data_IF_201263308501
#
_entry.id   IF_201263308501
#
_cell.length_a   1.000
_cell.length_b   1.000
_cell.length_c   1.000
_cell.angle_alpha   90.00
_cell.angle_beta   90.00
_cell.angle_gamma   90.00
#
_symmetry.space_group_name_H-M   'P 1'
#
loop_
_entity.id
_entity.type
_entity.pdbx_description
1 polymer ?
#
# COMPACT_ATOMS: atom_id res chain seq x y z
N UNK A 1 -36.94 30.34 0.13
CA UNK A 1 -35.68 30.36 -0.55
C UNK A 1 -34.72 30.58 0.12
N UNK A 2 -34.34 28.84 1.17
CA UNK A 2 -32.88 28.66 1.93
C UNK A 2 -32.09 28.56 1.21
N UNK A 3 -31.03 28.84 1.21
CA UNK A 3 -29.38 28.35 0.72
C UNK A 3 -29.47 27.22 1.55
N UNK A 4 -29.00 25.70 1.60
CA UNK A 4 -28.61 24.69 2.24
C UNK A 4 -26.77 25.06 1.73
N UNK A 5 -25.91 25.47 2.38
CA UNK A 5 -24.61 25.75 2.09
C UNK A 5 -24.52 24.53 2.24
N UNK A 6 -23.62 23.79 1.15
CA UNK A 6 -22.72 22.73 0.68
C UNK A 6 -21.34 22.66 1.69
N UNK A 7 -21.36 21.98 2.86
CA UNK A 7 -20.00 21.61 3.24
C UNK A 7 -18.85 20.75 2.61
N UNK A 8 -18.07 21.75 2.21
CA UNK A 8 -17.19 20.70 1.07
C UNK A 8 -16.73 19.98 2.53
N UNK A 9 -16.43 18.52 2.72
CA UNK A 9 -16.15 17.70 2.98
C UNK A 9 -14.39 17.91 2.59
N UNK A 10 -13.23 18.01 3.24
CA UNK A 10 -12.54 18.12 3.37
C UNK A 10 -11.64 16.61 2.89
N UNK A 11 -11.58 16.03 1.65
CA UNK A 11 -11.42 14.62 1.49
C UNK A 11 -9.70 14.86 1.88
N UNK A 12 -9.57 14.08 2.93
CA UNK A 12 -8.23 13.32 3.63
C UNK A 12 -7.75 12.42 2.08
N UNK A 13 -6.54 12.98 1.93
CA UNK A 13 -5.92 12.25 0.95
C UNK A 13 -5.69 11.01 1.35
N UNK A 14 -5.94 9.45 0.42
CA UNK A 14 -6.15 8.29 0.84
C UNK A 14 -4.98 7.57 2.17
N UNK A 15 -4.03 8.40 1.55
CA UNK A 15 -2.48 7.77 2.30
C UNK A 15 -1.90 8.64 2.74
N UNK A 16 -2.49 9.88 3.42
CA UNK A 16 -1.77 10.84 4.45
C UNK A 16 -1.44 9.95 5.67
N UNK A 17 -1.96 9.05 5.98
CA UNK A 17 -1.68 8.02 7.29
C UNK A 17 -0.24 7.15 7.30
N UNK A 18 0.35 7.30 5.77
CA UNK A 18 1.22 6.28 5.88
C UNK A 18 2.78 6.88 6.07
N UNK A 19 2.74 7.36 7.54
CA UNK A 19 3.76 8.01 7.75
C UNK A 19 4.94 7.03 7.43
N UNK A 20 6.49 7.14 7.30
CA UNK A 20 7.59 6.63 7.70
C UNK A 20 7.38 5.21 8.98
N UNK A 21 6.97 5.46 10.26
CA UNK A 21 6.95 4.67 11.37
C UNK A 21 5.48 3.35 10.85
N UNK A 22 4.75 4.02 10.60
CA UNK A 22 3.24 2.92 10.02
C UNK A 22 3.64 2.23 9.22
N UNK A 23 4.51 2.75 7.92
CA UNK A 23 5.31 1.47 7.13
C UNK A 23 6.00 0.65 7.19
N UNK A 24 6.98 1.29 7.98
CA UNK A 24 8.03 0.26 9.10
C UNK A 24 7.08 -0.75 9.78
N UNK A 25 6.50 -0.33 10.88
CA UNK A 25 5.90 -0.73 11.56
C UNK A 25 5.17 -2.05 10.67
N UNK A 26 4.39 -1.71 9.43
CA UNK A 26 3.31 -2.77 8.64
C UNK A 26 4.55 -3.39 8.18
N UNK A 27 5.61 -3.13 7.65
CA UNK A 27 6.47 -4.30 7.32
C UNK A 27 7.11 -5.45 8.72
N UNK A 28 7.95 -4.55 9.93
CA UNK A 28 8.02 -5.78 10.73
C UNK A 28 6.70 -6.26 10.96
N UNK A 29 6.10 -6.51 10.89
CA UNK A 29 4.49 -7.35 11.76
C UNK A 29 4.80 -8.62 10.63
N UNK A 30 5.32 -8.51 9.57
CA UNK A 30 5.53 -9.50 8.61
C UNK A 30 6.61 -10.30 9.22
N UNK A 31 7.20 -10.37 10.13
CA UNK A 31 8.24 -11.21 10.80
C UNK A 31 9.65 -10.38 9.96
N UNK A 32 9.54 -9.58 9.40
CA UNK A 32 10.91 -8.76 8.53
C UNK A 32 11.23 -7.25 9.22
N UNK A 33 12.53 -7.47 9.58
CA UNK A 33 13.15 -6.53 10.32
C UNK A 33 13.29 -4.93 9.17
N UNK A 34 13.12 -3.66 8.87
CA UNK A 34 13.60 -2.94 8.57
C UNK A 34 14.70 -2.23 8.64
N UNK A 35 15.38 -2.09 8.05
CA UNK A 35 16.62 -1.01 7.94
C UNK A 35 16.83 0.07 7.96
N UNK A 36 15.18 0.63 8.40
CA UNK A 36 14.48 2.13 7.90
C UNK A 36 14.70 2.64 6.72
N UNK A 37 15.47 2.06 5.45
CA UNK A 37 15.76 2.74 4.26
C UNK A 37 14.24 3.00 3.56
N UNK A 38 13.38 3.55 3.33
CA UNK A 38 12.25 3.50 2.56
C UNK A 38 12.32 4.59 1.36
N UNK A 39 11.87 4.16 0.12
CA UNK A 39 11.63 4.43 -0.82
C UNK A 39 10.48 4.56 -1.52
N UNK A 40 9.28 6.03 -1.83
CA UNK A 40 8.39 5.82 -2.07
C UNK A 40 8.33 5.81 -3.81
N UNK A 41 7.87 4.70 -4.12
CA UNK A 41 7.72 5.02 -6.09
C UNK A 41 6.78 5.30 -6.68
N UNK A 42 6.91 5.74 -8.03
CA UNK A 42 5.97 6.14 -8.41
C UNK A 42 4.58 5.52 -8.69
N UNK A 43 3.42 5.68 -8.37
CA UNK A 43 2.63 5.05 -8.38
C UNK A 43 1.31 5.82 -8.35
N UNK A 44 0.15 5.54 -9.15
CA UNK A 44 -1.01 6.02 -9.24
C UNK A 44 -2.02 5.85 -8.38
N UNK A 45 -2.00 4.69 -8.62
CA UNK A 45 -3.36 3.82 -7.84
C UNK A 45 -3.21 3.43 -6.70
N UNK A 46 -2.64 2.69 -6.40
CA UNK A 46 -1.36 2.11 -4.86
C UNK A 46 -0.54 3.05 -4.33
N UNK A 47 -0.61 2.90 -2.85
CA UNK A 47 0.82 3.79 -2.26
C UNK A 47 1.80 2.46 -2.09
N UNK A 48 2.78 3.10 -3.13
CA UNK A 48 4.20 1.84 -3.23
C UNK A 48 5.36 2.57 -2.53
N UNK A 49 6.11 1.55 -1.75
CA UNK A 49 7.71 2.40 -1.28
C UNK A 49 8.39 0.53 -1.86
N UNK A 50 9.63 0.76 -1.88
CA UNK A 50 10.76 0.15 -1.57
C UNK A 50 11.17 0.19 -0.23
N UNK A 51 11.23 -0.93 0.75
CA UNK A 51 11.60 -1.33 2.10
C UNK A 51 13.11 -1.54 2.46
N UNK A 52 14.00 -1.47 2.94
CA UNK A 52 15.44 -2.22 3.42
C UNK A 52 14.57 -2.72 4.31
N UNK A 53 15.38 -4.40 3.92
CA UNK A 53 15.28 -5.27 4.64
C UNK A 53 16.97 -5.77 5.19
N UNK A 54 16.74 -5.79 7.02
CA UNK A 54 18.03 -6.21 7.59
C UNK A 54 18.63 -7.40 7.21
N UNK A 55 19.97 -7.45 6.43
CA UNK A 55 20.57 -9.02 6.07
C UNK A 55 19.98 -9.46 4.98
N UNK A 56 19.09 -8.32 4.11
CA UNK A 56 18.26 -8.79 3.17
C UNK A 56 18.11 -7.92 2.01
N UNK A 57 17.91 -8.28 0.71
CA UNK A 57 17.55 -7.73 -0.18
C UNK A 57 15.97 -6.77 0.43
N UNK A 58 15.89 -5.53 -0.42
CA UNK A 58 14.67 -4.52 -0.53
C UNK A 58 13.38 -5.57 -0.72
N UNK A 59 12.09 -4.86 -0.01
CA UNK A 59 11.37 -5.18 -0.57
C UNK A 59 10.23 -4.40 -1.36
N UNK A 60 9.05 -4.95 -1.87
CA UNK A 60 8.14 -3.95 -2.63
C UNK A 60 6.92 -4.08 -2.22
N UNK A 61 6.76 -2.88 -0.90
CA UNK A 61 5.31 -2.91 0.15
C UNK A 61 4.04 -2.08 -1.02
N UNK A 62 3.00 -2.61 -1.39
CA UNK A 62 2.00 -2.18 -1.69
C UNK A 62 1.00 -1.89 -0.95
N UNK A 63 0.40 -0.85 -0.79
CA UNK A 63 -0.91 -0.52 0.34
C UNK A 63 -2.09 -0.06 -1.07
N UNK A 64 -2.96 -1.12 -0.49
CA UNK A 64 -4.26 -0.98 -1.77
C UNK A 64 -4.57 0.58 -1.25
N UNK A 65 -5.55 1.17 -1.96
CA UNK A 65 -5.87 2.56 -2.01
C UNK A 65 -7.55 1.81 -1.37
N UNK A 66 -7.91 2.42 0.10
CA UNK A 66 -8.89 2.12 0.39
C UNK A 66 -10.44 2.09 -0.33
N UNK A 67 -11.01 1.30 -0.24
CA UNK A 67 -12.87 1.00 -0.67
C UNK A 67 -12.64 1.14 -2.08
N UNK A 68 -11.31 0.89 -2.78
CA UNK A 68 -10.80 0.61 -4.05
C UNK A 68 -11.47 -1.01 -4.86
N UNK A 69 -10.82 -1.88 -3.69
CA UNK A 69 -10.85 -3.26 -4.14
C UNK A 69 -11.64 -4.01 -2.87
N UNK A 70 -12.57 -5.13 -3.01
CA UNK A 70 -12.58 -6.03 -2.16
C UNK A 70 -11.59 -6.93 -1.39
N UNK A 71 -11.72 -7.90 -0.61
CA UNK A 71 -10.72 -8.73 -0.08
C UNK A 71 -10.85 -9.73 -1.27
N UNK A 72 -11.83 -10.37 -1.60
CA UNK A 72 -12.01 -11.30 -2.94
C UNK A 72 -11.35 -11.14 -4.08
N UNK A 73 -11.14 -9.32 -4.85
CA UNK A 73 -10.60 -9.06 -5.49
C UNK A 73 -9.01 -8.78 -5.60
N UNK A 74 -8.82 -8.81 -4.26
CA UNK A 74 -6.96 -8.71 -4.09
C UNK A 74 -6.85 -10.12 -3.84
N UNK A 75 -7.43 -11.10 -3.11
CA UNK A 75 -6.98 -12.39 -3.11
C UNK A 75 -6.88 -12.90 -4.75
N UNK A 76 -8.05 -12.57 -5.42
CA UNK A 76 -8.31 -13.00 -6.81
C UNK A 76 -6.61 -13.02 -7.77
N UNK A 77 -6.37 -11.09 -7.89
CA UNK A 77 -4.76 -10.79 -7.69
C UNK A 77 -3.46 -11.63 -7.39
N UNK A 78 -3.76 -11.81 -6.08
CA UNK A 78 -2.45 -12.84 -5.60
C UNK A 78 -2.55 -14.12 -6.72
N UNK A 79 -3.46 -14.69 -6.37
CA UNK A 79 -3.84 -16.20 -6.78
C UNK A 79 -3.03 -16.17 -8.75
N UNK A 80 -3.62 -14.85 -9.15
CA UNK A 80 -3.54 -14.77 -10.52
C UNK A 80 -1.97 -14.41 -10.45
N UNK A 81 -1.51 -13.39 -10.30
CA UNK A 81 0.26 -13.68 -10.02
C UNK A 81 0.86 -14.83 -9.58
N UNK A 82 0.60 -15.58 -8.75
CA UNK A 82 1.09 -16.69 -8.24
C UNK A 82 1.06 -17.76 -9.53
N UNK A 83 0.14 -18.00 -10.15
CA UNK A 83 -0.61 -18.93 -11.11
C UNK A 83 0.70 -18.19 -12.28
N UNK A 84 0.36 -17.32 -13.14
CA UNK A 84 1.81 -16.64 -13.53
C UNK A 84 3.35 -17.13 -13.16
N UNK A 85 3.68 -17.15 -12.09
CA UNK A 85 5.27 -17.02 -11.85
C UNK A 85 5.34 -18.34 -11.71
N UNK A 86 4.00 -19.47 -11.08
CA UNK A 86 4.34 -21.33 -11.60
C UNK A 86 4.30 -21.65 -13.20
N UNK A 87 4.46 -20.65 -13.92
CA UNK A 87 3.95 -21.29 -15.17
C UNK A 87 5.45 -20.45 -15.78
N UNK A 88 6.53 -19.57 -15.22
CA UNK A 88 7.62 -18.87 -15.55
C UNK A 88 7.37 -18.14 -16.82
N UNK A 89 6.43 -17.49 -16.02
CA UNK A 89 5.57 -15.89 -16.83
C UNK A 89 5.80 -14.87 -15.93
#
# INVERSE_FOLDING_TARGET
>A
MNQVSAQKSISVHPYQRLTPDVVIDAVESTQRFSDARILALNSYENRVYQVGIEESEPVIVKFYRPDRWTMEQIIEEHTFTQQLHDLDI
#
